data_IF_714826671473
#
_entry.id   IF_714826671473
#
_cell.length_a   1.000
_cell.length_b   1.000
_cell.length_c   1.000
_cell.angle_alpha   90.00
_cell.angle_beta   90.00
_cell.angle_gamma   90.00
#
_symmetry.space_group_name_H-M   'P 1'
#
loop_
_entity.id
_entity.type
_entity.pdbx_description
1 polymer ?
#
# COMPACT_ATOMS: atom_id res chain seq x y z
N UNK A 1 -18.81 11.10 9.77
CA UNK A 1 -18.05 11.37 9.15
C UNK A 1 -17.55 12.68 10.09
N UNK A 2 -17.91 13.57 9.18
CA UNK A 2 -17.96 15.25 9.11
C UNK A 2 -17.74 15.76 10.90
N UNK A 3 -18.60 15.28 11.40
CA UNK A 3 -19.18 15.12 12.96
C UNK A 3 -18.15 14.51 13.74
N UNK A 4 -17.40 13.38 13.33
CA UNK A 4 -16.26 13.03 14.09
C UNK A 4 -14.75 13.53 13.83
N UNK A 5 -14.75 13.76 12.48
CA UNK A 5 -13.35 14.45 12.30
C UNK A 5 -12.94 15.84 12.80
N UNK A 6 -14.38 16.31 12.96
CA UNK A 6 -14.15 17.55 13.88
C UNK A 6 -13.68 17.60 15.61
N UNK A 7 -14.87 16.37 15.65
CA UNK A 7 -14.17 15.98 17.52
C UNK A 7 -12.94 15.89 17.69
N UNK A 8 -12.36 14.86 16.87
CA UNK A 8 -10.94 14.52 16.91
C UNK A 8 -10.13 16.06 16.75
N UNK A 9 -10.11 16.60 15.82
CA UNK A 9 -9.56 17.78 15.96
C UNK A 9 -9.30 18.46 16.77
N UNK A 10 -10.97 18.90 17.62
CA UNK A 10 -11.09 19.40 18.63
C UNK A 10 -10.07 18.61 19.65
N UNK A 11 -10.24 17.84 19.68
CA UNK A 11 -9.42 17.06 20.81
C UNK A 11 -8.37 17.23 20.75
N UNK A 12 -7.72 17.10 19.72
CA UNK A 12 -6.00 17.11 19.24
C UNK A 12 -5.73 18.77 19.77
N UNK A 13 -6.62 19.77 19.19
CA UNK A 13 -6.17 20.96 19.58
C UNK A 13 -6.38 21.87 21.31
N UNK A 14 -7.10 20.25 21.83
CA UNK A 14 -7.42 21.13 23.09
C UNK A 14 -5.97 20.31 24.04
N UNK A 15 -5.43 19.27 23.64
CA UNK A 15 -4.15 18.24 24.01
C UNK A 15 -2.95 19.18 23.93
N UNK A 16 -3.24 20.22 23.78
CA UNK A 16 -1.57 21.06 22.98
C UNK A 16 -1.38 22.71 23.39
N UNK A 17 -0.90 23.35 23.86
CA UNK A 17 -1.12 25.16 24.18
C UNK A 17 -1.55 25.46 23.23
N UNK A 18 -2.34 26.51 23.36
CA UNK A 18 -3.33 27.26 22.46
C UNK A 18 -2.32 27.61 21.29
N UNK A 19 -1.36 28.05 21.87
CA UNK A 19 -0.83 29.58 20.73
C UNK A 19 -0.03 28.41 19.78
N UNK A 20 -0.19 27.48 19.41
CA UNK A 20 0.73 26.43 18.89
C UNK A 20 -0.56 26.33 17.43
N UNK A 21 0.59 26.52 15.83
CA UNK A 21 -0.04 26.13 14.74
C UNK A 21 -0.94 24.68 14.16
N UNK A 22 -1.81 24.61 14.07
CA UNK A 22 -2.72 23.52 13.70
C UNK A 22 -1.57 22.26 12.78
N UNK A 23 -0.44 23.02 12.15
CA UNK A 23 0.82 22.28 11.39
C UNK A 23 1.30 21.36 12.84
N UNK A 24 1.67 22.25 13.60
CA UNK A 24 2.35 21.88 15.25
C UNK A 24 1.68 20.65 15.48
N UNK A 25 0.21 21.03 16.22
CA UNK A 25 -0.34 19.91 16.89
C UNK A 25 -0.50 18.94 16.40
N UNK A 26 -0.83 18.82 14.57
CA UNK A 26 -0.43 17.47 14.05
C UNK A 26 0.41 16.41 14.21
N UNK A 27 1.96 17.65 14.19
CA UNK A 27 2.77 16.67 14.20
C UNK A 27 3.34 16.27 15.47
N UNK A 28 2.40 16.86 16.51
CA UNK A 28 3.09 16.33 18.22
C UNK A 28 2.40 15.37 18.55
N UNK A 29 0.93 15.30 17.64
CA UNK A 29 0.09 13.97 17.69
C UNK A 29 1.04 12.61 17.32
N UNK A 30 1.74 13.10 15.98
CA UNK A 30 2.50 11.96 15.20
C UNK A 30 3.32 11.52 16.28
N UNK A 31 4.10 12.69 16.91
CA UNK A 31 5.66 12.09 17.95
C UNK A 31 4.57 11.31 18.95
N UNK A 32 3.98 11.97 19.37
CA UNK A 32 3.30 11.04 20.77
C UNK A 32 3.20 9.79 20.06
N UNK A 33 2.49 9.40 19.21
CA UNK A 33 2.14 7.98 18.41
C UNK A 33 3.68 7.37 18.57
N UNK A 34 4.64 7.81 17.80
CA UNK A 34 6.13 7.00 18.12
C UNK A 34 6.94 7.19 19.10
N UNK A 35 6.66 8.21 19.70
CA UNK A 35 6.87 8.03 21.60
C UNK A 35 6.32 6.55 22.15
N UNK A 36 4.99 6.83 22.31
CA UNK A 36 4.28 5.44 22.46
C UNK A 36 4.72 3.60 21.93
N UNK A 37 5.12 4.35 20.40
CA UNK A 37 5.50 2.76 19.88
C UNK A 37 7.35 2.67 20.69
N UNK A 38 7.77 3.65 20.57
CA UNK A 38 9.12 2.92 21.52
C UNK A 38 8.97 3.11 22.79
N UNK A 39 8.19 3.48 23.96
CA UNK A 39 8.00 3.11 24.79
C UNK A 39 7.80 1.76 25.31
N UNK A 40 6.52 1.14 24.03
CA UNK A 40 6.07 0.10 24.25
C UNK A 40 6.84 -1.11 23.48
N UNK A 41 7.89 -0.77 22.74
CA UNK A 41 8.53 -2.14 21.68
C UNK A 41 9.64 -1.58 22.37
N UNK A 42 10.44 -1.23 22.79
CA UNK A 42 12.03 -0.49 22.83
C UNK A 42 12.57 -0.48 21.32
N UNK A 43 13.84 -0.95 21.28
CA UNK A 43 14.37 -0.72 20.31
C UNK A 43 14.44 0.69 19.25
N UNK A 44 14.37 1.77 19.81
CA UNK A 44 14.09 3.11 19.64
C UNK A 44 15.38 3.53 18.42
N UNK A 45 16.44 2.49 18.61
CA UNK A 45 17.79 3.03 18.19
C UNK A 45 18.19 3.91 18.18
N UNK A 46 17.87 4.78 19.45
CA UNK A 46 18.51 5.65 20.55
C UNK A 46 17.97 7.34 20.23
N UNK A 47 16.40 6.65 19.59
CA UNK A 47 16.00 8.27 19.03
C UNK A 47 14.73 8.74 19.83
N UNK A 48 14.43 7.64 20.92
CA UNK A 48 13.67 8.72 22.11
C UNK A 48 13.98 9.69 22.85
N UNK A 49 15.60 10.13 22.80
CA UNK A 49 15.75 11.56 23.68
C UNK A 49 15.47 12.70 22.66
N UNK A 50 15.82 12.00 20.94
CA UNK A 50 15.92 13.35 20.04
C UNK A 50 14.13 13.45 19.82
N UNK A 51 13.20 12.64 19.77
CA UNK A 51 11.78 12.94 20.33
C UNK A 51 11.42 13.81 20.70
N UNK A 52 11.89 13.54 22.18
CA UNK A 52 11.29 14.15 23.73
C UNK A 52 12.03 15.46 23.27
N UNK A 53 13.15 15.79 22.77
CA UNK A 53 13.83 17.19 22.53
C UNK A 53 13.15 17.72 21.61
N UNK A 54 12.36 17.14 20.65
CA UNK A 54 11.70 17.87 19.36
C UNK A 54 10.04 18.37 19.50
N UNK A 55 9.26 17.13 20.39
CA UNK A 55 8.14 17.33 21.13
C UNK A 55 7.83 18.64 22.08
N UNK A 56 8.87 18.46 22.89
CA UNK A 56 9.01 20.09 23.94
C UNK A 56 9.53 21.44 23.15
N UNK A 57 10.49 21.10 22.01
CA UNK A 57 10.89 22.04 21.11
C UNK A 57 9.81 23.31 20.44
N UNK A 58 9.14 22.39 19.99
CA UNK A 58 7.44 22.28 19.36
C UNK A 58 6.62 23.20 20.63
N UNK A 59 6.50 22.47 21.65
CA UNK A 59 5.83 22.83 23.13
C UNK A 59 6.21 23.95 23.00
N UNK A 60 7.60 24.43 23.07
CA UNK A 60 7.98 25.83 23.93
C UNK A 60 8.27 26.85 22.82
N UNK A 61 7.52 26.58 21.10
CA UNK A 61 7.93 28.06 20.34
C UNK A 61 9.61 27.98 20.01
N UNK A 62 10.61 27.13 20.43
CA UNK A 62 11.45 27.40 20.05
C UNK A 62 11.73 26.15 18.62
N UNK A 63 11.13 25.32 18.22
CA UNK A 63 11.10 24.88 16.88
C UNK A 63 9.92 25.60 16.50
N UNK A 64 10.03 26.18 15.18
CA UNK A 64 8.71 26.18 13.98
C UNK A 64 8.78 25.19 13.21
N UNK A 65 7.17 25.25 12.69
CA UNK A 65 7.31 24.52 11.36
C UNK A 65 7.56 25.05 10.32
N UNK A 66 8.54 24.67 9.17
CA UNK A 66 8.82 24.95 8.18
C UNK A 66 8.66 24.28 7.04
N UNK A 67 7.91 24.44 6.21
CA UNK A 67 7.90 23.48 4.94
C UNK A 67 9.16 22.69 4.30
N UNK A 68 9.97 24.59 4.57
CA UNK A 68 11.49 24.23 3.14
C UNK A 68 12.26 24.18 4.07
N UNK A 69 12.58 23.98 5.13
CA UNK A 69 13.80 23.36 5.75
C UNK A 69 13.41 22.35 7.06
N UNK A 70 14.39 22.04 7.38
CA UNK A 70 14.78 20.82 7.99
C UNK A 70 16.01 20.92 9.08
N UNK A 71 15.29 20.22 10.62
CA UNK A 71 16.67 20.63 11.78
C UNK A 71 16.75 18.97 11.87
N UNK A 72 18.41 18.99 12.56
CA UNK A 72 19.07 17.44 12.44
C UNK A 72 19.23 17.28 14.01
N UNK A 73 18.88 16.48 14.54
CA UNK A 73 18.57 15.43 15.95
C UNK A 73 19.56 14.75 16.29
N UNK A 74 20.74 15.14 17.39
CA UNK A 74 21.02 13.74 17.92
C UNK A 74 21.72 13.56 19.57
N UNK A 75 21.13 12.97 19.94
CA UNK A 75 21.31 12.57 21.43
C UNK A 75 20.62 13.74 21.91
N UNK A 76 19.36 13.98 21.84
CA UNK A 76 18.25 14.77 22.38
C UNK A 76 18.61 16.22 22.20
N UNK A 77 19.65 16.52 21.37
CA UNK A 77 19.22 18.07 20.98
C UNK A 77 19.75 18.62 19.74
N UNK A 78 19.12 19.63 19.02
CA UNK A 78 19.51 20.08 17.68
C UNK A 78 21.19 20.13 17.09
N UNK A 79 21.50 19.46 16.33
CA UNK A 79 22.98 19.93 15.95
C UNK A 79 23.09 20.59 14.61
N UNK A 80 21.73 20.30 14.22
CA UNK A 80 21.58 21.62 12.63
C UNK A 80 20.13 22.15 12.20
N UNK A 81 20.67 23.06 11.73
CA UNK A 81 19.50 23.97 11.04
C UNK A 81 18.66 24.81 11.89
N UNK A 82 17.24 25.24 11.47
CA UNK A 82 16.62 25.45 11.02
C UNK A 82 17.36 25.49 9.25
N UNK A 83 17.54 24.75 8.29
CA UNK A 83 17.78 24.95 7.35
C UNK A 83 17.67 23.56 5.99
N UNK A 84 17.69 24.40 5.07
CA UNK A 84 17.49 22.99 3.84
C UNK A 84 18.40 21.80 4.16
N UNK A 85 17.92 20.54 3.62
CA UNK A 85 18.27 19.11 3.28
C UNK A 85 19.01 18.87 2.33
N UNK A 86 20.48 18.86 3.03
CA UNK A 86 21.56 17.96 2.05
C UNK A 86 21.93 16.50 2.36
N UNK A 87 21.60 16.12 1.65
CA UNK A 87 22.30 14.52 2.26
C UNK A 87 23.27 14.52 2.54
N UNK A 88 24.38 14.70 1.58
CA UNK A 88 25.30 14.98 2.22
C UNK A 88 25.93 15.31 3.29
N UNK A 89 25.24 16.32 4.09
CA UNK A 89 25.20 16.46 5.31
C UNK A 89 24.60 15.82 6.46
N UNK A 90 23.34 15.05 6.18
CA UNK A 90 23.10 14.14 6.96
C UNK A 90 23.61 13.00 6.95
N UNK A 91 24.58 12.51 6.11
CA UNK A 91 25.36 11.50 5.91
C UNK A 91 26.62 11.57 6.77
N UNK A 92 27.24 12.67 6.29
CA UNK A 92 28.48 13.28 7.55
C UNK A 92 28.08 13.13 8.93
N UNK A 93 26.90 13.84 9.50
CA UNK A 93 26.36 13.52 11.02
C UNK A 93 25.89 12.50 11.19
N UNK A 94 25.85 11.53 10.14
CA UNK A 94 25.33 9.94 10.92
C UNK A 94 27.03 9.22 11.10
N UNK A 95 27.66 9.68 10.40
CA UNK A 95 29.29 9.29 10.59
C UNK A 95 30.21 9.34 11.30
N UNK A 96 29.38 10.55 12.25
CA UNK A 96 30.14 11.08 13.41
C UNK A 96 29.35 11.05 14.71
N UNK A 97 28.39 10.84 14.73
CA UNK A 97 27.51 10.88 15.83
C UNK A 97 26.84 9.51 15.81
N UNK A 98 26.99 8.56 15.15
CA UNK A 98 26.46 7.09 15.12
C UNK A 98 25.55 7.05 13.62
N UNK A 99 25.66 5.68 13.35
CA UNK A 99 24.44 5.20 13.11
C UNK A 99 23.20 5.18 13.23
N UNK A 100 23.05 5.35 14.26
CA UNK A 100 21.92 5.24 15.22
C UNK A 100 21.95 6.73 15.98
N UNK A 101 20.75 7.26 16.26
CA UNK A 101 20.12 8.45 17.32
C UNK A 101 20.53 9.77 16.44
N UNK A 102 20.34 9.70 15.21
CA UNK A 102 20.05 10.64 14.39
C UNK A 102 18.78 10.85 14.12
N UNK A 103 18.19 12.25 13.87
CA UNK A 103 16.78 12.39 13.33
C UNK A 103 16.60 13.71 12.34
N UNK A 104 16.36 13.83 11.65
CA UNK A 104 15.92 14.81 10.97
C UNK A 104 14.40 15.26 11.00
N UNK A 105 14.08 16.62 11.61
CA UNK A 105 12.53 16.93 11.55
C UNK A 105 12.41 17.95 10.37
N UNK A 106 11.17 18.14 10.24
CA UNK A 106 10.80 18.95 9.04
C UNK A 106 10.82 18.32 7.85
N UNK A 107 11.54 17.09 7.43
CA UNK A 107 11.72 15.92 6.01
C UNK A 107 10.11 15.54 5.70
N UNK A 108 8.77 15.75 7.00
CA UNK A 108 7.67 14.86 6.64
C UNK A 108 6.91 16.44 6.07
N UNK A 109 6.76 17.04 4.73
CA UNK A 109 5.84 17.76 4.01
C UNK A 109 4.69 16.78 4.62
N UNK A 110 3.72 17.60 5.46
CA UNK A 110 2.33 16.62 6.59
C UNK A 110 1.17 16.12 5.77
N UNK A 111 1.63 15.31 4.66
CA UNK A 111 0.57 14.17 4.00
C UNK A 111 1.81 13.42 4.42
N UNK A 112 1.51 11.85 4.33
CA UNK A 112 2.33 10.63 3.82
C UNK A 112 1.46 10.78 2.49
N UNK A 113 1.58 11.71 1.17
CA UNK A 113 1.10 11.10 -0.41
C UNK A 113 1.47 9.72 0.04
N UNK A 114 0.04 9.12 -0.60
CA UNK A 114 0.41 7.44 -1.07
C UNK A 114 1.77 7.94 -2.02
N UNK A 115 2.72 6.88 -1.86
CA UNK A 115 3.49 6.70 -2.85
C UNK A 115 2.40 6.86 -4.10
N UNK A 116 2.85 7.28 -5.01
CA UNK A 116 2.17 7.36 -6.46
C UNK A 116 2.15 5.95 -6.79
N UNK A 117 0.96 5.08 -6.92
CA UNK A 117 1.08 4.01 -7.50
C UNK A 117 0.74 3.85 -9.07
N UNK A 118 1.97 3.83 -9.94
CA UNK A 118 2.06 3.66 -11.27
C UNK A 118 2.79 2.82 -11.35
N UNK A 119 2.60 1.48 -11.99
CA UNK A 119 2.63 0.54 -12.59
C UNK A 119 2.73 -0.07 -13.82
N UNK A 120 3.57 -0.88 -14.56
CA UNK A 120 3.10 -1.02 -15.78
C UNK A 120 2.94 -2.86 -15.63
N UNK A 121 1.85 -3.28 -15.88
CA UNK A 121 1.87 -4.99 -15.98
C UNK A 121 1.98 -5.16 -17.56
N UNK A 122 3.11 -6.05 -17.96
CA UNK A 122 3.42 -6.75 -18.75
C UNK A 122 1.77 -7.76 -19.39
N UNK A 123 1.81 -7.77 -20.20
CA UNK A 123 1.37 -8.93 -21.02
C UNK A 123 1.62 -10.53 -20.73
N UNK A 124 1.56 -11.40 -20.22
CA UNK A 124 2.43 -13.08 -20.14
C UNK A 124 2.11 -13.35 -21.77
N UNK A 125 1.19 -13.29 -22.66
CA UNK A 125 1.17 -13.75 -24.09
C UNK A 125 1.06 -13.05 -25.27
N UNK A 126 2.24 -12.47 -25.93
CA UNK A 126 2.12 -12.10 -26.93
C UNK A 126 0.93 -11.55 -27.87
N UNK A 127 0.26 -12.67 -28.01
CA UNK A 127 -1.04 -12.69 -28.48
C UNK A 127 -2.48 -12.81 -27.90
N UNK A 128 -2.08 -12.19 -26.97
CA UNK A 128 -3.90 -11.88 -26.02
C UNK A 128 -2.92 -10.82 -24.92
N UNK A 129 -4.07 -9.96 -24.10
CA UNK A 129 -3.80 -9.03 -23.59
C UNK A 129 -3.88 -9.43 -22.12
N UNK A 130 -3.72 -10.48 -21.93
CA UNK A 130 -3.89 -11.05 -20.30
C UNK A 130 -2.30 -10.31 -19.48
N UNK A 131 -2.49 -9.86 -18.31
CA UNK A 131 -2.10 -9.51 -17.57
C UNK A 131 -2.00 -10.51 -16.06
N UNK A 132 -0.60 -10.42 -15.61
CA UNK A 132 -0.52 -11.11 -14.44
C UNK A 132 0.56 -10.00 -13.37
N UNK A 133 -0.13 -10.00 -12.50
CA UNK A 133 0.48 -9.38 -11.17
C UNK A 133 0.58 -10.01 -9.87
N UNK A 134 1.16 -9.89 -8.82
CA UNK A 134 1.29 -9.92 -7.77
C UNK A 134 0.35 -8.87 -6.41
N UNK A 135 -0.84 -9.80 -5.71
CA UNK A 135 -1.09 -9.34 -4.56
C UNK A 135 -0.80 -9.87 -3.28
N UNK A 136 -0.54 -8.55 -2.63
CA UNK A 136 -0.53 -9.60 -1.09
C UNK A 136 -1.76 -9.66 -0.19
N UNK A 137 -1.89 -10.51 0.28
CA UNK A 137 -3.01 -10.98 0.65
C UNK A 137 -3.16 -11.17 2.54
N UNK A 138 -4.21 -11.19 3.19
CA UNK A 138 -4.45 -11.02 4.53
C UNK A 138 -5.27 -11.64 4.72
N UNK A 139 -5.58 -12.34 6.03
CA UNK A 139 -7.13 -12.57 6.63
C UNK A 139 -7.48 -11.50 7.65
N UNK A 140 -8.99 -10.79 7.18
CA UNK A 140 -9.05 -9.82 7.58
C UNK A 140 -9.56 -10.15 9.18
N UNK A 141 -9.56 -11.09 9.47
CA UNK A 141 -10.56 -11.31 10.71
C UNK A 141 -9.33 -10.97 11.72
N UNK A 142 -7.41 -11.30 11.55
CA UNK A 142 -7.00 -10.35 12.09
C UNK A 142 -5.92 -9.34 11.94
N UNK A 143 -6.80 -8.48 11.21
CA UNK A 143 -6.16 -7.15 10.82
C UNK A 143 -5.57 -6.31 12.17
N UNK A 144 -5.96 -6.45 12.89
CA UNK A 144 -4.88 -6.21 14.33
C UNK A 144 -3.78 -6.43 14.46
N UNK A 145 -3.92 -7.69 14.23
CA UNK A 145 -2.76 -8.20 14.72
C UNK A 145 -1.79 -8.75 13.59
N UNK A 146 -2.21 -8.44 12.42
CA UNK A 146 -1.56 -8.75 10.81
C UNK A 146 -0.40 -8.08 11.01
N UNK A 147 1.04 -8.75 10.67
CA UNK A 147 2.22 -8.53 10.58
C UNK A 147 2.88 -9.05 9.10
N UNK A 148 3.93 -8.59 8.48
CA UNK A 148 4.15 -8.72 7.07
C UNK A 148 4.31 -10.48 6.85
N UNK A 149 4.60 -11.32 8.08
CA UNK A 149 4.46 -12.51 8.65
C UNK A 149 3.11 -13.56 8.05
N UNK A 150 1.74 -12.40 8.45
CA UNK A 150 0.59 -13.39 8.34
C UNK A 150 0.04 -12.82 7.11
N UNK A 151 0.61 -12.30 5.69
CA UNK A 151 0.51 -12.22 4.80
C UNK A 151 0.84 -12.94 3.51
N UNK A 152 0.32 -13.18 2.59
CA UNK A 152 0.80 -14.41 1.21
C UNK A 152 0.93 -13.67 0.61
N UNK A 153 1.79 -13.81 -0.77
CA UNK A 153 1.77 -13.04 -1.77
C UNK A 153 1.66 -14.58 -2.83
N UNK A 154 0.84 -13.64 -3.45
CA UNK A 154 -0.16 -14.92 -4.69
C UNK A 154 -0.15 -13.94 -6.22
N UNK A 155 0.29 -14.56 -7.10
CA UNK A 155 0.33 -14.44 -8.72
C UNK A 155 -1.49 -14.53 -9.08
N UNK A 156 -1.63 -13.34 -9.85
CA UNK A 156 -3.20 -13.20 -9.97
C UNK A 156 -3.08 -12.82 -11.38
N UNK A 157 -4.02 -13.53 -12.39
CA UNK A 157 -4.37 -13.13 -13.51
C UNK A 157 -5.29 -12.60 -13.77
N UNK A 158 -5.31 -10.95 -14.38
CA UNK A 158 -5.85 -10.45 -14.77
C UNK A 158 -7.12 -10.60 -15.74
N UNK A 159 -8.61 -10.55 -15.04
CA UNK A 159 -9.71 -11.38 -16.05
C UNK A 159 -10.84 -9.80 -15.98
N UNK A 160 -10.54 -9.08 -17.09
CA UNK A 160 -12.07 -8.37 -16.99
C UNK A 160 -13.28 -9.03 -17.00
N UNK A 161 -13.11 -10.02 -17.36
CA UNK A 161 -14.37 -11.02 -17.55
C UNK A 161 -14.93 -11.81 -15.98
N UNK A 162 -13.77 -11.69 -14.82
CA UNK A 162 -14.35 -12.19 -13.78
C UNK A 162 -14.86 -11.12 -12.77
N UNK A 163 -16.13 -11.51 -12.25
CA UNK A 163 -16.86 -10.89 -11.64
C UNK A 163 -16.14 -10.44 -9.82
N UNK A 164 -15.35 -11.56 -9.70
CA UNK A 164 -15.19 -11.68 -8.40
C UNK A 164 -13.60 -12.32 -8.29
N UNK A 165 -12.71 -11.87 -7.48
CA UNK A 165 -11.29 -12.59 -6.97
C UNK A 165 -11.42 -14.11 -7.01
N UNK A 166 -10.28 -14.91 -6.93
CA UNK A 166 -10.50 -16.21 -7.45
C UNK A 166 -9.34 -16.56 -6.73
N UNK A 167 -9.36 -17.31 -5.56
CA UNK A 167 -8.56 -18.36 -4.90
C UNK A 167 -8.47 -19.62 -4.71
N UNK A 168 -7.75 -20.62 -4.44
CA UNK A 168 -7.54 -21.98 -4.56
C UNK A 168 -7.78 -22.38 -3.25
N UNK A 169 -8.24 -23.52 -2.82
CA UNK A 169 -8.65 -24.17 -1.22
C UNK A 169 -7.35 -24.07 -0.51
N UNK A 170 -6.23 -24.34 -1.41
CA UNK A 170 -4.59 -24.25 -0.72
C UNK A 170 -4.23 -23.15 0.05
N UNK A 171 -5.03 -22.60 -1.16
CA UNK A 171 -4.32 -20.92 -0.29
C UNK A 171 -4.84 -20.78 1.10
N UNK A 172 -6.71 -20.78 0.80
CA UNK A 172 -7.24 -20.10 2.09
C UNK A 172 -6.45 -21.17 3.15
N UNK A 173 -6.82 -22.56 3.14
CA UNK A 173 -5.61 -23.40 4.34
C UNK A 173 -4.61 -22.81 4.62
N UNK A 174 -3.80 -21.91 3.75
CA UNK A 174 -2.38 -21.64 4.00
C UNK A 174 -2.92 -20.31 4.95
N UNK A 175 -3.63 -19.70 4.17
CA UNK A 175 -4.16 -18.01 5.20
C UNK A 175 -4.61 -18.35 6.35
N UNK A 176 -5.17 -19.24 6.92
CA UNK A 176 -6.33 -19.70 7.88
C UNK A 176 -5.59 -20.06 8.70
N UNK A 177 -4.22 -20.90 8.49
CA UNK A 177 -3.41 -21.49 9.09
C UNK A 177 -1.82 -20.34 9.55
N UNK A 178 -1.64 -19.34 8.52
CA UNK A 178 -0.87 -18.33 8.49
C UNK A 178 -1.60 -17.12 9.70
N UNK A 179 -2.29 -17.23 9.37
CA UNK A 179 -3.51 -15.92 10.54
C UNK A 179 -3.39 -16.63 11.88
N UNK A 180 -3.76 -18.16 12.13
CA UNK A 180 -4.23 -18.54 13.32
C UNK A 180 -5.60 -18.64 13.45
N UNK A 181 -6.60 -18.13 12.11
CA UNK A 181 -8.00 -17.74 12.31
C UNK A 181 -8.58 -18.11 11.02
N UNK A 182 -9.71 -18.91 10.91
CA UNK A 182 -10.75 -18.73 9.62
C UNK A 182 -10.86 -17.52 8.91
N UNK A 183 -11.12 -17.80 7.86
CA UNK A 183 -11.59 -16.33 6.75
C UNK A 183 -12.98 -16.48 7.38
N UNK A 184 -13.63 -15.18 7.04
CA UNK A 184 -14.90 -15.09 7.12
C UNK A 184 -15.90 -15.27 5.52
N UNK A 185 -16.49 -16.50 6.14
CA UNK A 185 -17.33 -16.79 4.88
C UNK A 185 -18.92 -16.35 5.02
N UNK A 186 -19.60 -15.56 3.87
CA UNK A 186 -20.51 -15.29 4.18
C UNK A 186 -21.64 -16.21 2.76
N UNK A 187 -20.98 -17.06 2.47
CA UNK A 187 -22.10 -18.06 1.74
C UNK A 187 -21.29 -18.79 0.91
N UNK A 188 -22.26 -19.68 0.04
CA UNK A 188 -21.97 -20.00 -1.41
C UNK A 188 -22.97 -19.91 -2.09
N UNK A 189 -22.61 -19.66 -3.15
CA UNK A 189 -23.33 -19.39 -4.81
C UNK A 189 -22.24 -20.13 -5.85
N UNK A 190 -23.52 -19.85 -7.25
CA UNK A 190 -23.32 -20.53 -8.13
C UNK A 190 -22.34 -19.36 -8.99
N UNK A 191 -21.54 -19.88 -10.40
CA UNK A 191 -20.66 -18.96 -10.71
C UNK A 191 -20.93 -19.20 -12.17
N UNK A 192 -20.78 -18.83 -13.08
CA UNK A 192 -20.66 -19.32 -14.30
C UNK A 192 -19.25 -19.18 -14.90
N UNK A 193 -18.37 -20.61 -15.61
CA UNK A 193 -17.05 -19.98 -15.93
C UNK A 193 -16.73 -20.47 -17.53
N UNK A 194 -16.37 -20.88 -17.96
CA UNK A 194 -16.02 -21.60 -19.80
C UNK A 194 -16.51 -22.84 -19.81
N UNK A 195 -16.07 -23.80 -18.60
CA UNK A 195 -16.69 -24.69 -18.72
C UNK A 195 -17.97 -25.44 -17.77
N UNK A 196 -18.67 -24.22 -18.10
CA UNK A 196 -20.13 -24.79 -17.28
C UNK A 196 -20.29 -23.83 -15.77
N UNK A 197 -21.54 -24.26 -15.28
CA UNK A 197 -21.69 -23.54 -13.63
C UNK A 197 -21.25 -24.65 -12.73
N UNK A 198 -20.62 -23.47 -11.71
CA UNK A 198 -19.77 -24.26 -10.75
C UNK A 198 -20.43 -23.61 -9.35
N UNK A 199 -20.60 -24.27 -8.36
CA UNK A 199 -20.46 -24.06 -7.19
C UNK A 199 -19.24 -23.59 -6.04
N UNK A 200 -19.20 -22.02 -5.68
CA UNK A 200 -18.13 -21.72 -5.38
C UNK A 200 -18.49 -21.36 -3.60
N UNK A 201 -17.26 -20.98 -2.93
CA UNK A 201 -17.70 -20.07 -1.27
C UNK A 201 -16.78 -19.30 -1.56
N UNK A 202 -17.64 -18.34 -0.79
CA UNK A 202 -17.49 -16.70 -0.77
C UNK A 202 -16.93 -16.37 0.23
N UNK A 203 -15.41 -15.96 0.38
CA UNK A 203 -15.17 -15.43 1.77
C UNK A 203 -14.44 -13.95 1.42
N UNK A 204 -14.13 -12.93 2.66
CA UNK A 204 -13.71 -11.89 2.68
C UNK A 204 -12.06 -11.75 2.86
N UNK A 205 -11.55 -11.28 1.66
CA UNK A 205 -9.84 -10.76 2.24
C UNK A 205 -9.38 -9.57 2.54
N UNK A 206 -8.01 -9.49 2.93
CA UNK A 206 -7.77 -7.66 2.77
C UNK A 206 -6.82 -7.96 1.78
N UNK A 207 -6.95 -7.49 0.49
CA UNK A 207 -5.72 -7.36 -0.51
C UNK A 207 -5.25 -6.17 -0.91
N UNK A 208 -3.47 -6.29 -1.45
CA UNK A 208 -2.78 -5.23 -1.82
C UNK A 208 -1.93 -5.53 -3.35
N UNK A 209 -2.04 -4.47 -3.77
CA UNK A 209 -0.67 -4.85 -5.28
C UNK A 209 0.88 -4.76 -4.30
N UNK A 210 1.08 -6.01 -4.88
CA UNK A 210 2.54 -6.33 -4.26
C UNK A 210 3.35 -6.39 -5.50
N UNK A 211 4.61 -5.50 -4.96
CA UNK A 211 5.76 -5.37 -5.87
C UNK A 211 7.15 -4.88 -4.77
N UNK A 212 8.24 -5.66 -5.71
CA UNK A 212 9.58 -5.46 -5.17
C UNK A 212 9.21 -5.78 -2.82
N UNK A 213 8.35 -6.49 -2.71
CA UNK A 213 8.23 -7.54 -1.54
C UNK A 213 7.78 -6.10 -0.50
N UNK A 214 7.29 -5.53 -0.77
CA UNK A 214 6.27 -4.66 -0.48
C UNK A 214 4.70 -4.25 -1.04
N UNK A 215 3.79 -4.57 0.00
CA UNK A 215 2.47 -3.47 -0.59
C UNK A 215 2.48 -2.15 -1.05
N UNK A 216 1.65 -2.22 -2.03
CA UNK A 216 1.99 -0.75 -2.52
C UNK A 216 1.16 0.18 -2.39
N UNK A 217 -0.61 -0.03 -2.42
CA UNK A 217 -1.61 1.02 -1.84
C UNK A 217 -1.36 1.22 -0.52
N UNK A 218 -2.06 2.39 -0.24
CA UNK A 218 -1.34 3.21 1.27
C UNK A 218 -2.59 2.57 2.47
N UNK A 219 -3.38 1.44 1.82
CA UNK A 219 -4.62 0.40 2.69
C UNK A 219 -4.86 -0.63 2.04
N UNK A 220 -4.93 -1.87 2.91
CA UNK A 220 -5.78 -2.78 2.14
C UNK A 220 -6.76 -2.71 1.83
N UNK A 221 -7.35 -3.56 0.65
CA UNK A 221 -8.77 -3.24 0.39
C UNK A 221 -9.70 -4.59 0.59
N UNK A 222 -10.80 -4.54 1.13
CA UNK A 222 -11.56 -5.93 1.33
C UNK A 222 -12.46 -5.93 -0.18
N UNK A 223 -12.06 -7.45 -0.25
CA UNK A 223 -12.27 -7.57 -1.59
C UNK A 223 -13.27 -9.12 -1.39
N UNK A 224 -13.90 -9.17 -2.27
CA UNK A 224 -14.50 -10.73 -2.26
C UNK A 224 -13.84 -11.93 -2.97
N UNK A 225 -13.12 -12.89 -2.35
CA UNK A 225 -13.15 -13.98 -3.04
C UNK A 225 -14.21 -15.41 -3.61
N UNK A 226 -13.89 -15.95 -4.35
CA UNK A 226 -15.02 -16.52 -4.73
C UNK A 226 -13.59 -18.31 -4.21
N UNK A 227 -13.90 -19.68 -3.90
CA UNK A 227 -13.23 -20.24 -3.60
C UNK A 227 -14.33 -21.78 -4.49
N UNK A 228 -13.25 -22.08 -5.34
CA UNK A 228 -14.17 -23.54 -5.78
C UNK A 228 -13.60 -24.74 -4.93
N UNK A 229 -15.05 -25.26 -4.81
CA UNK A 229 -14.64 -26.99 -3.94
C UNK A 229 -14.67 -27.89 -4.52
N UNK A 230 -13.64 -27.92 -4.21
CA UNK A 230 -12.08 -29.55 -4.70
C UNK A 230 -12.66 -30.25 -3.72
N UNK A 231 -12.67 -31.53 -4.49
CA UNK A 231 -12.84 -32.96 -3.55
C UNK A 231 -11.54 -32.89 -2.96
N UNK A 232 -10.92 -33.45 -1.42
CA UNK A 232 -10.03 -33.69 -0.66
C UNK A 232 -8.96 -34.27 -1.70
N UNK A 233 -7.86 -33.86 -1.66
CA UNK A 233 -6.70 -34.36 -2.41
C UNK A 233 -6.68 -34.11 -4.11
N UNK A 234 -7.54 -33.00 -4.61
CA UNK A 234 -7.19 -32.71 -6.11
C UNK A 234 -6.40 -31.57 -5.91
N UNK A 235 -5.95 -31.98 -7.35
CA UNK A 235 -4.63 -30.88 -7.92
C UNK A 235 -5.37 -29.57 -8.24
N UNK A 236 -5.04 -28.50 -7.66
CA UNK A 236 -5.56 -27.24 -7.92
C UNK A 236 -5.61 -27.06 -8.93
N UNK A 237 -6.67 -26.88 -9.70
CA UNK A 237 -7.33 -26.80 -11.15
C UNK A 237 -7.40 -25.09 -11.55
N UNK A 238 -6.72 -24.92 -12.32
CA UNK A 238 -6.87 -23.13 -13.13
C UNK A 238 -6.32 -22.15 -12.34
N UNK A 239 -6.45 -21.33 -13.20
CA UNK A 239 -5.70 -19.87 -12.74
C UNK A 239 -6.51 -19.43 -11.70
N UNK A 240 -5.81 -18.32 -10.54
CA UNK A 240 -5.86 -17.67 -9.81
C UNK A 240 -6.53 -16.71 -10.24
N UNK A 241 -7.85 -15.38 -10.00
CA UNK A 241 -8.20 -14.51 -11.06
C UNK A 241 -8.58 -13.35 -9.96
N UNK A 242 -7.94 -12.03 -10.39
CA UNK A 242 -8.00 -10.64 -9.59
C UNK A 242 -9.41 -10.21 -9.43
N UNK A 243 -10.66 -10.52 -10.14
CA UNK A 243 -11.64 -10.14 -10.17
C UNK A 243 -11.17 -8.96 -10.86
N UNK A 244 -12.60 -7.95 -10.30
CA UNK A 244 -12.68 -6.98 -10.75
C UNK A 244 -12.47 -5.41 -10.02
N UNK A 245 -12.20 -5.86 -8.81
CA UNK A 245 -12.03 -4.79 -7.82
C UNK A 245 -10.24 -3.97 -8.06
N UNK A 246 -9.44 -4.06 -8.88
CA UNK A 246 -8.78 -3.22 -9.62
C UNK A 246 -9.17 -2.09 -10.50
N UNK A 247 -10.04 -2.62 -11.19
CA UNK A 247 -10.64 -1.38 -12.23
C UNK A 247 -11.50 -1.05 -11.56
N UNK A 248 -11.98 -0.85 -10.45
CA UNK A 248 -12.96 -0.76 -9.51
C UNK A 248 -12.34 0.84 -8.40
N UNK A 249 -11.12 0.31 -8.62
CA UNK A 249 -10.17 1.52 -7.53
C UNK A 249 -9.21 1.99 -7.54
N UNK A 250 -8.54 1.49 -9.00
CA UNK A 250 -7.59 2.14 -9.95
C UNK A 250 -7.99 2.31 -11.49
N UNK A 251 -7.38 3.71 -11.92
CA UNK A 251 -7.43 3.93 -13.29
C UNK A 251 -6.48 3.12 -14.22
N UNK A 252 -6.96 1.71 -15.00
CA UNK A 252 -6.69 1.11 -16.28
C UNK A 252 -6.28 1.28 -17.37
N UNK A 253 -5.23 2.12 -17.95
CA UNK A 253 -4.89 2.06 -19.68
C UNK A 253 -4.43 1.22 -20.22
N UNK A 254 -4.69 1.46 -21.44
CA UNK A 254 -4.14 0.51 -22.38
C UNK A 254 -3.44 1.64 -23.78
N UNK A 255 -2.06 1.68 -23.94
CA UNK A 255 -1.71 1.86 -25.02
C UNK A 255 -1.64 1.95 -26.55
N UNK A 256 -1.65 2.16 -27.65
CA UNK A 256 -1.36 1.80 -29.03
C UNK A 256 0.03 1.69 -29.31
N UNK A 257 1.10 1.28 -28.39
CA UNK A 257 2.38 1.13 -28.43
C UNK A 257 2.98 -0.27 -28.68
N UNK A 258 2.39 -1.19 -28.99
CA UNK A 258 2.77 -2.44 -28.94
C UNK A 258 3.18 -3.29 -28.34
N UNK A 259 2.79 -2.91 -26.87
CA UNK A 259 3.65 -3.53 -26.28
C UNK A 259 2.65 -4.77 -25.59
N UNK A 260 1.26 -4.38 -25.78
CA UNK A 260 0.69 -5.05 -24.74
C UNK A 260 0.48 -4.86 -23.08
N UNK A 261 0.98 -3.49 -22.37
CA UNK A 261 1.13 -3.24 -21.57
C UNK A 261 -0.18 -2.26 -20.44
N UNK A 262 -0.44 -3.00 -19.89
CA UNK A 262 -1.67 -2.23 -19.14
C UNK A 262 -0.93 -1.28 -17.91
N UNK A 263 -1.51 0.10 -18.00
CA UNK A 263 -0.76 1.29 -16.78
C UNK A 263 -2.31 1.10 -15.95
N UNK A 264 -1.26 0.84 -14.68
CA UNK A 264 -2.59 0.46 -13.51
C UNK A 264 -1.65 1.93 -12.71
N UNK A 265 -2.42 3.07 -12.24
CA UNK A 265 -2.77 4.10 -10.99
C UNK A 265 -3.95 4.64 -10.61
N UNK A 266 -3.45 5.80 -9.62
CA UNK A 266 -4.48 5.94 -8.66
C UNK A 266 -4.66 7.32 -8.79
N UNK A 267 -4.05 8.28 -9.89
CA UNK A 267 -4.03 9.62 -10.57
C UNK A 267 -4.11 9.44 -12.09
N UNK A 268 -5.02 10.05 -12.84
CA UNK A 268 -5.29 10.06 -14.25
C UNK A 268 -4.01 11.06 -15.11
N UNK A 269 -4.26 12.18 -13.80
CA UNK A 269 -3.38 13.30 -14.57
C UNK A 269 -1.81 12.76 -14.52
N UNK A 270 -0.96 12.24 -13.72
CA UNK A 270 -0.13 11.68 -13.47
C UNK A 270 0.29 10.83 -14.46
N UNK A 271 -0.16 9.52 -14.68
CA UNK A 271 -0.67 8.34 -15.32
C UNK A 271 -0.29 9.76 -16.98
N UNK A 272 -1.11 10.31 -17.21
CA UNK A 272 -1.32 10.36 -18.83
C UNK A 272 0.29 10.99 -18.80
N UNK A 273 0.80 11.56 -17.97
CA UNK A 273 2.28 11.99 -18.00
C UNK A 273 3.57 11.62 -18.09
N UNK A 274 3.07 10.05 -17.83
CA UNK A 274 4.55 9.13 -17.58
C UNK A 274 4.09 8.20 -18.47
N UNK A 275 3.31 7.84 -19.43
CA UNK A 275 2.70 7.42 -20.35
C UNK A 275 4.07 7.30 -21.13
N UNK A 276 4.37 6.62 -22.17
CA UNK A 276 5.21 6.15 -23.23
C UNK A 276 4.67 6.87 -24.38
N UNK A 277 5.43 7.84 -25.33
CA UNK A 277 4.99 8.29 -26.31
C UNK A 277 4.29 7.40 -27.51
N UNK A 278 3.09 7.70 -27.90
CA UNK A 278 2.35 7.02 -28.53
C UNK A 278 1.82 7.07 -30.02
N UNK A 279 2.45 6.47 -31.22
CA UNK A 279 1.92 7.36 -32.66
C UNK A 279 0.40 6.11 -32.85
N UNK A 280 -0.77 6.09 -32.70
CA UNK A 280 -1.48 5.26 -33.07
C UNK A 280 -1.12 4.96 -34.71
N UNK A 281 -0.78 5.75 -35.53
CA UNK A 281 -0.40 5.27 -37.15
C UNK A 281 0.47 4.02 -37.11
N UNK A 282 0.89 3.55 -36.29
CA UNK A 282 2.19 2.55 -36.20
C UNK A 282 1.84 1.47 -35.16
N UNK A 283 0.68 1.54 -34.57
CA UNK A 283 -0.40 0.53 -33.91
C UNK A 283 -0.71 -0.54 -34.50
N UNK A 284 0.11 -2.01 -34.14
CA UNK A 284 -0.52 -3.30 -34.86
C UNK A 284 -1.49 -4.04 -34.68
N UNK A 285 -2.26 -4.29 -35.35
CA UNK A 285 -3.79 -5.17 -35.07
C UNK A 285 -2.87 -6.44 -34.16
N UNK A 286 -3.82 -6.50 -33.22
CA UNK A 286 -3.42 -8.49 -32.63
C UNK A 286 -3.52 -9.30 -33.80
N UNK A 287 -2.75 -10.18 -33.91
CA UNK A 287 -2.27 -11.47 -35.01
C UNK A 287 -3.51 -12.17 -34.95
N UNK A 288 -4.53 -11.95 -36.10
CA UNK A 288 -5.48 -12.87 -36.56
C UNK A 288 -5.01 -13.94 -36.82
N UNK A 289 -5.06 -15.09 -35.57
CA UNK A 289 -4.87 -16.40 -36.24
C UNK A 289 -5.84 -17.35 -37.41
N UNK A 290 -4.89 -17.32 -38.04
CA UNK A 290 -5.56 -17.98 -39.53
C UNK A 290 -6.56 -19.38 -39.18
N UNK A 291 -6.01 -19.73 -37.73
CA UNK A 291 -6.91 -21.02 -37.72
C UNK A 291 -7.83 -21.09 -36.69
N UNK A 292 -8.69 -20.01 -36.75
CA UNK A 292 -9.82 -19.54 -35.77
C UNK A 292 -10.92 -19.35 -36.67
N UNK A 293 -10.80 -18.91 -37.65
CA UNK A 293 -12.11 -18.93 -38.68
C UNK A 293 -12.53 -19.92 -39.25
#
# INVERSE_FOLDING_TARGET
>A
MYQQIKREQTDMIKSEPSSLSWEVVQRLDSLKKVQKSFEELGNDNGNLSNLLAIMAAYRSGDLVWDENTVTYWAHGRMVAGPKKMVMKEFLALSQKDGPYGVWVEGMDAYKPQPMYLFLHMRSIFSSHATHEFTVSIRNPTTWRTNTLQHTMALSVMEDTGATAMKILQGDRRFLEALSGAPLPTYGSTTVSTAGGVVVVDNVVLQVNLFHDDQPMLPRWIEVRACINREPPNARPAGARLSGVWLHHMLYCLSLPDNTNAMYVGNDLSEMLANLPPCNPALARPPPTDPKIL
#
